data_IF_291984876233
#
_entry.id   IF_291984876233
#
_cell.length_a   1.000
_cell.length_b   1.000
_cell.length_c   1.000
_cell.angle_alpha   90.00
_cell.angle_beta   90.00
_cell.angle_gamma   90.00
#
_symmetry.space_group_name_H-M   'P 1'
#
loop_
_entity.id
_entity.type
_entity.pdbx_description
1 polymer ?
#
# COMPACT_ATOMS: atom_id res chain seq x y z
N UNK A 1 -8.92 25.24 8.57
CA UNK A 1 -8.50 24.41 9.26
C UNK A 1 -6.44 24.00 9.40
N UNK A 2 -5.83 24.25 10.12
CA UNK A 2 -4.66 24.14 9.87
C UNK A 2 -4.20 22.67 10.50
N UNK A 3 -3.14 22.45 9.64
CA UNK A 3 -2.70 20.97 9.90
C UNK A 3 -2.36 20.70 10.89
N UNK A 4 -2.24 20.08 11.59
CA UNK A 4 -1.73 19.70 12.85
C UNK A 4 0.13 18.80 12.41
N UNK A 5 1.05 19.63 13.62
CA UNK A 5 2.07 19.09 13.82
C UNK A 5 1.88 17.55 13.47
N UNK A 6 3.26 17.10 13.02
CA UNK A 6 3.20 15.35 12.63
C UNK A 6 3.83 14.68 14.39
N UNK A 7 3.16 13.84 14.81
CA UNK A 7 3.50 12.93 16.02
C UNK A 7 4.92 12.57 15.79
N UNK A 8 5.82 12.90 16.95
CA UNK A 8 7.68 12.36 16.96
C UNK A 8 7.47 11.30 16.44
N UNK A 9 6.13 10.23 16.96
CA UNK A 9 6.69 8.85 16.67
C UNK A 9 6.27 8.50 15.45
N UNK A 10 5.77 9.75 15.02
CA UNK A 10 5.67 9.03 13.17
C UNK A 10 6.87 9.32 12.38
N UNK A 11 7.58 10.22 13.00
CA UNK A 11 8.86 11.03 12.13
C UNK A 11 9.49 9.55 11.32
N UNK A 12 9.88 8.38 11.80
CA UNK A 12 10.66 7.36 10.58
C UNK A 12 9.49 7.38 9.49
N UNK A 13 8.74 7.57 9.31
CA UNK A 13 7.34 7.58 8.50
C UNK A 13 6.92 8.28 7.72
N UNK A 14 7.65 9.59 8.10
CA UNK A 14 7.72 11.10 7.47
C UNK A 14 7.50 11.41 5.61
N UNK A 15 8.76 10.40 5.43
CA UNK A 15 9.13 10.63 3.45
C UNK A 15 7.63 9.57 3.00
N UNK A 16 6.74 9.04 3.61
CA UNK A 16 5.24 8.24 2.76
C UNK A 16 4.40 9.43 2.90
N UNK A 17 4.59 10.65 3.34
CA UNK A 17 3.31 11.57 3.30
C UNK A 17 2.93 12.37 1.84
N UNK A 18 2.21 12.45 1.61
CA UNK A 18 1.72 13.25 0.56
C UNK A 18 0.58 12.80 0.02
N UNK A 19 0.33 13.02 -1.78
CA UNK A 19 -0.21 12.88 -2.48
C UNK A 19 0.72 12.51 -3.47
N UNK A 20 0.41 11.11 -4.00
CA UNK A 20 1.32 10.32 -4.99
C UNK A 20 0.26 9.83 -6.05
N UNK A 21 0.88 10.26 -7.51
CA UNK A 21 0.36 9.70 -8.73
C UNK A 21 1.06 8.98 -9.58
N UNK A 22 0.50 8.03 -9.86
CA UNK A 22 1.82 6.83 -10.60
C UNK A 22 2.16 7.43 -11.96
N UNK A 23 3.75 7.30 -12.00
CA UNK A 23 4.11 7.48 -13.20
C UNK A 23 5.65 7.30 -13.34
N UNK A 24 5.84 6.43 -14.42
CA UNK A 24 4.60 5.56 -15.71
C UNK A 24 3.41 5.00 -14.94
N UNK A 25 2.35 4.55 -16.06
CA UNK A 25 1.17 3.70 -15.00
C UNK A 25 2.03 1.92 -14.69
N UNK A 26 1.29 1.84 -13.40
CA UNK A 26 1.72 0.40 -12.60
C UNK A 26 1.32 -0.71 -13.30
N UNK A 27 2.27 -2.07 -13.69
CA UNK A 27 2.26 -3.14 -13.91
C UNK A 27 1.41 -4.15 -12.86
N UNK A 28 0.85 -5.09 -13.21
CA UNK A 28 0.33 -5.83 -12.78
C UNK A 28 -0.09 -7.01 -13.39
N UNK A 29 0.38 -8.25 -13.10
CA UNK A 29 0.61 -9.65 -13.20
C UNK A 29 -0.33 -10.50 -12.61
N UNK A 30 -1.11 -11.22 -12.64
CA UNK A 30 -2.21 -12.13 -12.06
C UNK A 30 -2.34 -13.43 -12.97
N UNK A 31 -2.33 -14.81 -12.12
CA UNK A 31 -2.31 -15.93 -12.80
C UNK A 31 -3.53 -16.20 -13.76
N UNK A 32 -4.63 -15.65 -13.40
CA UNK A 32 -6.24 -15.44 -13.95
C UNK A 32 -6.40 -14.84 -15.09
N UNK A 33 -5.27 -13.70 -15.01
CA UNK A 33 -5.66 -12.42 -15.96
C UNK A 33 -4.45 -12.19 -16.45
N UNK A 34 -4.34 -11.75 -17.75
CA UNK A 34 -3.79 -11.34 -19.05
C UNK A 34 -3.04 -10.31 -18.21
N UNK A 35 -1.61 -9.81 -18.35
CA UNK A 35 -0.75 -8.77 -17.69
C UNK A 35 -1.40 -7.53 -17.90
N UNK A 36 -1.81 -6.51 -17.47
CA UNK A 36 -2.11 -5.16 -17.47
C UNK A 36 -1.86 -4.28 -16.79
N UNK A 37 -1.46 -2.68 -17.42
CA UNK A 37 -1.43 -1.36 -16.65
C UNK A 37 -2.51 -0.96 -16.14
N UNK A 38 -2.10 0.01 -14.81
CA UNK A 38 -2.90 0.25 -14.06
C UNK A 38 -2.40 1.98 -13.75
N UNK A 39 -3.55 2.89 -13.38
CA UNK A 39 -2.82 4.23 -12.53
C UNK A 39 -3.54 3.83 -11.09
N UNK A 40 -2.81 4.42 -10.37
CA UNK A 40 -2.96 4.58 -9.17
C UNK A 40 -2.97 5.94 -8.31
N UNK A 41 -3.60 6.77 -7.69
CA UNK A 41 -3.96 7.59 -6.48
C UNK A 41 -3.84 7.39 -4.80
N UNK A 42 -2.41 8.20 -5.07
CA UNK A 42 -2.87 7.31 -2.89
C UNK A 42 -2.34 8.91 -2.00
N UNK A 43 -3.05 8.42 -1.28
CA UNK A 43 -3.00 9.55 -0.08
C UNK A 43 -2.67 9.42 0.99
N UNK A 44 -1.61 10.18 2.09
CA UNK A 44 -0.69 9.28 2.61
C UNK A 44 -0.98 10.96 3.86
N UNK A 45 -1.47 10.83 4.75
CA UNK A 45 -1.69 11.95 5.55
C UNK A 45 -2.22 11.27 6.79
N UNK A 46 -1.82 12.56 7.96
CA UNK A 46 -1.86 12.86 9.59
C UNK A 46 -2.94 13.69 9.97
N UNK A 47 -3.79 13.48 11.54
CA UNK A 47 -3.85 14.04 12.33
C UNK A 47 -3.56 14.33 13.33
N UNK A 48 -2.09 14.12 13.49
CA UNK A 48 -1.40 14.54 14.93
C UNK A 48 -1.91 13.03 15.68
N UNK A 49 -1.96 12.11 15.54
CA UNK A 49 -2.26 11.41 16.42
C UNK A 49 -0.81 10.35 15.83
N UNK A 50 -0.30 9.25 16.70
CA UNK A 50 0.85 8.40 16.32
C UNK A 50 0.39 7.15 15.34
N UNK A 51 -0.03 7.36 13.94
CA UNK A 51 -0.29 6.89 13.10
C UNK A 51 -0.61 7.98 11.89
N UNK A 52 -0.54 7.20 10.35
CA UNK A 52 -0.81 7.92 9.16
C UNK A 52 -2.14 7.44 8.97
N UNK A 53 -2.58 7.71 8.06
CA UNK A 53 -3.82 7.42 7.42
C UNK A 53 -3.58 7.20 5.94
N UNK A 54 -4.39 6.05 5.17
CA UNK A 54 -3.68 5.71 3.65
C UNK A 54 -4.73 5.71 3.69
N UNK A 55 -4.86 5.99 1.84
CA UNK A 55 -6.33 5.18 0.70
C UNK A 55 -4.97 5.07 -0.73
N UNK A 56 -5.14 4.16 -1.16
CA UNK A 56 -4.77 3.44 -2.33
C UNK A 56 -6.46 3.24 -3.48
N UNK A 57 -5.98 4.18 -4.69
CA UNK A 57 -7.54 4.11 -5.53
C UNK A 57 -6.65 4.21 -6.77
N UNK A 58 -6.94 2.44 -7.62
CA UNK A 58 -6.38 2.34 -8.78
C UNK A 58 -7.59 2.59 -9.81
N UNK A 59 -6.91 3.02 -10.97
CA UNK A 59 -7.94 3.25 -12.00
C UNK A 59 -7.35 2.81 -13.11
N UNK A 60 -8.08 2.35 -14.23
CA UNK A 60 -8.27 1.98 -15.66
C UNK A 60 -7.53 3.05 -16.28
N UNK A 61 -6.23 2.57 -16.82
CA UNK A 61 -5.57 3.88 -18.09
C UNK A 61 -6.50 4.22 -18.71
N UNK A 62 -7.13 4.17 -19.82
CA UNK A 62 -7.77 4.63 -20.70
C UNK A 62 -9.00 5.03 -20.53
N UNK A 63 -9.92 4.27 -19.73
CA UNK A 63 -11.17 4.27 -19.57
C UNK A 63 -11.59 5.06 -17.93
N UNK A 64 -10.45 5.39 -17.38
CA UNK A 64 -10.42 6.05 -15.97
C UNK A 64 -11.34 5.28 -14.95
N UNK A 65 -11.93 4.11 -15.32
CA UNK A 65 -12.66 3.16 -14.03
C UNK A 65 -12.36 2.75 -13.19
N UNK A 66 -12.76 3.11 -12.12
CA UNK A 66 -12.06 2.35 -10.44
C UNK A 66 -12.26 0.99 -10.62
N UNK A 67 -10.88 0.38 -10.26
CA UNK A 67 -10.55 -0.55 -10.12
C UNK A 67 -10.33 -1.15 -7.99
N UNK A 68 -8.98 -1.36 -8.27
CA UNK A 68 -9.10 -1.86 -6.36
C UNK A 68 -8.67 -0.71 -5.77
N UNK A 69 -9.30 -0.70 -4.55
CA UNK A 69 -8.93 0.12 -3.58
C UNK A 69 -9.00 -0.43 -2.40
N UNK A 70 -8.29 0.34 -1.73
CA UNK A 70 -7.77 -0.06 0.02
C UNK A 70 -7.59 1.47 0.68
N UNK A 71 -7.68 1.29 1.99
CA UNK A 71 -7.58 2.14 2.87
C UNK A 71 -7.36 1.62 4.71
N UNK A 72 -7.20 2.55 5.49
CA UNK A 72 -6.22 2.13 6.42
C UNK A 72 -5.61 3.09 7.32
N UNK A 73 -4.99 2.34 8.23
CA UNK A 73 -3.73 3.29 9.14
C UNK A 73 -2.20 2.52 9.14
N UNK A 74 -1.19 3.72 8.75
CA UNK A 74 -0.29 2.50 9.31
C UNK A 74 0.72 3.03 10.87
N UNK A 75 0.90 2.23 11.83
CA UNK A 75 1.25 2.72 12.77
C UNK A 75 2.68 1.69 13.22
N UNK A 76 3.46 2.73 13.66
CA UNK A 76 4.92 2.84 14.11
C UNK A 76 4.60 2.38 15.79
N UNK A 77 5.49 1.07 16.15
CA UNK A 77 5.84 0.75 17.64
C UNK A 77 7.23 1.86 18.60
N UNK A 78 6.17 2.82 19.34
CA UNK A 78 7.11 3.93 20.53
C UNK A 78 8.51 3.02 19.69
N UNK A 79 9.59 4.61 19.90
CA UNK A 79 10.78 3.45 20.22
C UNK A 79 11.78 2.31 19.29
N UNK A 80 10.93 1.77 18.19
CA UNK A 80 11.58 1.07 17.80
C UNK A 80 11.24 0.83 16.13
N UNK A 81 11.57 0.04 15.26
CA UNK A 81 11.43 0.50 13.84
C UNK A 81 10.17 -0.17 13.55
N UNK A 82 9.24 -1.41 14.26
CA UNK A 82 8.31 -1.98 14.25
C UNK A 82 7.56 -1.69 13.36
N UNK A 83 6.36 -1.59 12.55
CA UNK A 83 5.24 -1.22 11.63
C UNK A 83 4.50 -2.25 11.48
N UNK A 84 2.97 -1.57 12.00
CA UNK A 84 2.05 -2.27 11.47
C UNK A 84 1.09 -2.09 10.24
N UNK A 85 0.73 -2.61 9.80
CA UNK A 85 -0.33 -1.53 8.42
C UNK A 85 -1.66 -2.43 8.69
N UNK A 86 -2.35 -1.90 8.23
CA UNK A 86 -3.97 -2.01 8.38
C UNK A 86 -5.00 -1.43 7.32
N UNK A 87 -5.38 -2.31 6.57
CA UNK A 87 -5.87 -2.44 5.56
C UNK A 87 -7.10 -3.08 5.43
N UNK A 88 -8.34 -2.29 4.85
CA UNK A 88 -9.77 -2.86 3.98
C UNK A 88 -9.28 -2.80 2.71
N UNK A 89 -10.08 -3.40 1.89
CA UNK A 89 -10.24 -3.62 0.18
C UNK A 89 -11.33 -3.70 0.11
N UNK A 90 -11.64 -3.14 -1.56
CA UNK A 90 -12.83 -3.36 -1.97
C UNK A 90 -13.39 -4.73 -2.07
N UNK A 91 -12.16 -5.19 -2.46
CA UNK A 91 -12.69 -6.97 -2.53
C UNK A 91 -13.18 -8.01 -1.77
N UNK A 92 -13.33 -7.40 -0.54
CA UNK A 92 -13.58 -7.85 0.40
C UNK A 92 -12.98 -8.16 1.45
N UNK A 93 -11.59 -7.91 1.05
CA UNK A 93 -10.66 -8.15 2.18
C UNK A 93 -10.22 -7.45 3.26
N UNK A 94 -9.48 -7.96 4.40
CA UNK A 94 -9.13 -6.81 5.61
C UNK A 94 -8.13 -7.79 6.07
N UNK A 95 -7.32 -7.07 6.15
CA UNK A 95 -5.58 -7.61 6.70
C UNK A 95 -4.50 -6.41 7.63
N UNK A 96 -4.18 -7.14 8.01
CA UNK A 96 -2.74 -6.65 8.80
C UNK A 96 -1.64 -7.29 8.66
N UNK A 97 -0.72 -6.41 8.28
CA UNK A 97 0.71 -6.90 7.57
C UNK A 97 1.86 -6.26 9.09
N UNK A 98 2.79 -6.63 9.21
CA UNK A 98 3.40 -6.10 10.01
C UNK A 98 5.02 -6.37 9.54
N UNK A 99 6.24 -5.70 10.29
CA UNK A 99 7.59 -5.15 9.25
C UNK A 99 7.95 -4.94 10.39
N UNK A 100 9.11 -3.83 8.94
CA UNK A 100 9.91 -2.79 9.53
C UNK A 100 10.38 -2.13 8.58
N UNK A 101 10.36 -0.59 9.25
CA UNK A 101 11.16 0.17 8.26
C UNK A 101 12.43 0.91 8.42
N UNK A 102 13.58 0.60 7.67
CA UNK A 102 14.50 1.16 7.63
C UNK A 102 15.32 2.16 6.80
N UNK A 103 15.59 2.93 7.10
CA UNK A 103 15.57 4.46 6.06
C UNK A 103 14.50 4.72 5.58
N UNK A 104 14.59 4.99 4.27
CA UNK A 104 13.37 4.96 3.40
C UNK A 104 13.07 3.83 3.15
N UNK A 105 12.99 2.87 3.32
CA UNK A 105 12.24 1.16 2.96
C UNK A 105 11.34 1.22 4.22
N UNK A 106 10.06 0.35 4.03
CA UNK A 106 9.06 -0.12 4.41
C UNK A 106 8.89 -1.13 3.93
N UNK A 107 9.43 -2.65 4.62
CA UNK A 107 8.91 -3.84 4.48
C UNK A 107 8.14 -4.47 5.30
N UNK A 108 6.67 -5.21 4.66
CA UNK A 108 5.55 -5.73 5.40
C UNK A 108 4.93 -7.03 5.16
N UNK A 109 4.81 -7.86 5.66
CA UNK A 109 3.96 -8.89 5.13
C UNK A 109 2.79 -9.16 6.23
N UNK A 110 1.40 -10.05 5.25
CA UNK A 110 0.65 -10.36 6.28
C UNK A 110 0.74 -11.32 7.74
N UNK A 111 0.43 -10.92 8.38
CA UNK A 111 -0.04 -11.24 9.75
C UNK A 111 -1.44 -12.03 10.36
N UNK A 112 -2.31 -11.21 9.64
CA UNK A 112 -3.79 -11.86 9.33
C UNK A 112 -4.56 -11.59 8.36
N UNK A 113 -5.09 -12.03 7.75
CA UNK A 113 -5.87 -11.99 6.52
C UNK A 113 -7.46 -12.51 7.29
N UNK A 114 -8.28 -11.55 7.13
CA UNK A 114 -10.24 -11.84 6.99
C UNK A 114 -10.60 -11.31 5.88
N UNK A 115 -11.60 -12.18 4.94
CA UNK A 115 -12.46 -11.93 4.26
C UNK A 115 -13.74 -12.01 4.65
N UNK A 116 -14.68 -11.38 3.42
CA UNK A 116 -16.20 -12.00 3.54
C UNK A 116 -16.23 -13.21 2.95
N UNK A 117 -17.38 -13.67 2.94
CA UNK A 117 -18.02 -15.11 3.29
C UNK A 117 -18.02 -15.18 1.62
N UNK A 118 -18.54 -14.50 0.51
CA UNK A 118 -18.26 -14.58 -1.16
C UNK A 118 -17.23 -14.17 -1.50
N UNK A 119 -16.42 -13.61 -1.08
CA UNK A 119 -15.08 -13.55 -1.56
C UNK A 119 -14.47 -14.15 -2.89
N UNK A 120 -14.31 -13.45 -4.31
CA UNK A 120 -13.23 -14.26 -5.33
C UNK A 120 -12.89 -15.12 -5.33
N UNK A 121 -12.86 -16.56 -5.74
CA UNK A 121 -11.71 -17.34 -5.88
C UNK A 121 -10.92 -17.19 -7.12
N UNK A 122 -9.22 -17.35 -6.96
CA UNK A 122 -8.62 -18.13 -5.71
C UNK A 122 -8.53 -16.64 -4.50
N UNK A 123 -8.49 -17.26 -3.58
CA UNK A 123 -7.98 -17.17 -1.89
C UNK A 123 -6.62 -16.78 -1.92
N UNK A 124 -6.79 -15.12 -1.47
CA UNK A 124 -5.19 -14.95 -1.25
C UNK A 124 -4.77 -15.05 0.12
N UNK A 125 -3.80 -15.64 0.50
CA UNK A 125 -3.65 -16.53 2.04
C UNK A 125 -2.46 -15.59 2.42
N UNK A 126 -1.09 -15.11 1.61
CA UNK A 126 -0.44 -14.64 2.18
C UNK A 126 0.11 -13.24 1.00
N UNK A 127 0.56 -12.10 1.79
CA UNK A 127 0.64 -10.44 1.09
C UNK A 127 2.10 -10.07 1.39
N UNK A 128 3.11 -10.05 0.71
CA UNK A 128 4.00 -9.06 1.33
C UNK A 128 4.07 -7.67 0.54
N UNK A 129 4.58 -6.36 0.96
CA UNK A 129 5.03 -5.01 0.42
C UNK A 129 6.14 -4.61 0.75
N UNK A 130 6.15 -4.35 -0.39
CA UNK A 130 7.94 -3.11 0.04
C UNK A 130 7.27 -1.84 -0.59
N UNK A 131 7.51 -0.61 0.31
CA UNK A 131 7.09 0.73 -0.24
C UNK A 131 9.01 1.30 -0.24
N UNK A 132 9.33 1.76 -0.73
CA UNK A 132 10.48 2.19 -0.77
C UNK A 132 10.48 4.23 -1.60
N UNK A 133 11.80 5.12 -1.12
CA UNK A 133 11.52 5.94 -1.83
C UNK A 133 12.83 6.19 -2.24
N UNK A 134 12.82 6.38 -3.54
CA UNK A 134 14.09 6.34 -4.45
C UNK A 134 14.90 7.32 -4.65
N UNK A 135 16.33 7.73 -4.83
CA UNK A 135 16.86 9.08 -5.32
C UNK A 135 16.47 9.80 -6.07
N UNK A 136 15.46 9.92 -6.70
CA UNK A 136 14.70 11.10 -7.32
C UNK A 136 13.82 11.42 -6.51
N UNK A 137 13.16 10.83 -5.68
CA UNK A 137 12.08 11.44 -4.82
C UNK A 137 10.89 10.65 -5.33
N UNK A 138 11.02 9.66 -5.91
CA UNK A 138 9.53 9.14 -6.14
C UNK A 138 9.51 7.93 -5.49
N UNK A 139 8.26 7.46 -5.05
CA UNK A 139 7.69 6.54 -4.17
C UNK A 139 7.72 5.04 -5.03
N UNK A 140 7.96 3.68 -4.70
CA UNK A 140 8.16 2.63 -5.35
C UNK A 140 6.96 1.86 -4.26
N UNK A 141 6.60 0.91 -4.81
CA UNK A 141 5.70 -0.20 -4.57
C UNK A 141 5.82 -1.22 -5.49
N UNK A 142 6.46 -2.25 -4.39
CA UNK A 142 6.05 -3.92 -4.50
C UNK A 142 5.45 -4.27 -3.95
N UNK A 143 4.12 -5.35 -4.51
CA UNK A 143 3.20 -6.19 -3.73
C UNK A 143 3.64 -7.46 -4.77
N UNK A 144 3.80 -9.00 -3.80
CA UNK A 144 3.96 -10.37 -3.78
C UNK A 144 2.58 -10.43 -2.73
N UNK A 145 2.33 -12.02 -3.70
CA UNK A 145 1.32 -12.49 -3.00
C UNK A 145 1.26 -13.91 -3.34
N UNK A 146 0.42 -15.23 -2.49
CA UNK A 146 0.45 -16.43 -2.66
C UNK A 146 -0.98 -16.55 -2.51
N UNK A 147 -1.43 -17.44 -3.37
CA UNK A 147 -2.94 -17.54 -3.23
C UNK A 147 -3.04 -19.16 -3.11
N UNK A 148 -4.54 -20.18 -2.75
CA UNK A 148 -4.91 -21.27 -2.97
C UNK A 148 -4.13 -21.68 -4.10
N UNK A 149 -4.20 -21.42 -5.04
CA UNK A 149 -3.60 -21.90 -6.50
C UNK A 149 -1.87 -21.63 -7.07
N UNK A 150 -1.58 -20.41 -6.09
CA UNK A 150 -0.23 -20.30 -6.57
C UNK A 150 0.75 -19.98 -5.32
N UNK A 151 2.22 -20.43 -6.06
CA UNK A 151 2.80 -19.49 -4.94
C UNK A 151 3.35 -18.18 -4.78
N UNK A 152 4.21 -17.75 -3.83
CA UNK A 152 4.16 -16.16 -3.49
C UNK A 152 5.10 -15.80 -4.87
N UNK A 153 4.61 -15.14 -5.57
CA UNK A 153 5.53 -13.92 -6.77
C UNK A 153 4.62 -12.63 -6.38
N UNK A 154 5.76 -11.93 -7.39
CA UNK A 154 5.61 -10.04 -7.38
C UNK A 154 4.05 -10.42 -8.39
N UNK A 155 2.98 -9.51 -8.23
CA UNK A 155 2.09 -9.52 -8.60
C UNK A 155 2.08 -7.58 -9.22
N UNK A 156 2.16 -6.76 -8.51
CA UNK A 156 2.17 -5.70 -8.75
C UNK A 156 3.48 -4.49 -8.22
N UNK A 157 4.02 -4.01 -9.41
CA UNK A 157 4.56 -3.31 -8.95
C UNK A 157 4.86 -1.93 -9.95
N UNK A 158 4.85 -0.63 -9.09
CA UNK A 158 4.11 1.06 -9.53
C UNK A 158 5.60 2.02 -8.78
N UNK A 159 5.78 3.02 -9.38
CA UNK A 159 6.51 3.96 -9.40
C UNK A 159 5.29 5.14 -8.95
N UNK A 160 5.61 5.75 -7.99
CA UNK A 160 4.81 7.37 -8.18
C UNK A 160 5.47 8.04 -8.15
N UNK A 161 5.26 9.34 -8.57
CA UNK A 161 5.23 10.79 -8.14
C UNK A 161 4.56 11.41 -7.46
N UNK A 162 5.08 12.50 -6.69
CA UNK A 162 4.58 13.46 -5.66
C UNK A 162 4.01 15.01 -6.17
N UNK A 163 2.55 14.95 -6.19
CA UNK A 163 1.82 15.89 -6.44
C UNK A 163 1.84 16.93 -5.71
N UNK A 164 1.34 16.61 -4.26
CA UNK A 164 1.35 17.55 -3.23
C UNK A 164 2.50 17.51 -2.54
N UNK A 165 2.32 18.62 -1.37
CA UNK A 165 3.38 18.68 -0.26
C UNK A 165 2.53 17.37 1.15
#
# INVERSE_FOLDING_TARGET
MKTPQLNPVMEPLSWMLGTWLSDPPGDGTFPTMKPFQYLEEVHISHVGQPMLNFSFNAFHPDTRKPMHRECGFIRLKPDTNKVAFISAQNTGLVEVEEGEVNGQELSIASHSIARISFAKKPHVEQITRKFRLNSDGKLEQTVSMATTTQPMTQHLHITYKKVTP
#
